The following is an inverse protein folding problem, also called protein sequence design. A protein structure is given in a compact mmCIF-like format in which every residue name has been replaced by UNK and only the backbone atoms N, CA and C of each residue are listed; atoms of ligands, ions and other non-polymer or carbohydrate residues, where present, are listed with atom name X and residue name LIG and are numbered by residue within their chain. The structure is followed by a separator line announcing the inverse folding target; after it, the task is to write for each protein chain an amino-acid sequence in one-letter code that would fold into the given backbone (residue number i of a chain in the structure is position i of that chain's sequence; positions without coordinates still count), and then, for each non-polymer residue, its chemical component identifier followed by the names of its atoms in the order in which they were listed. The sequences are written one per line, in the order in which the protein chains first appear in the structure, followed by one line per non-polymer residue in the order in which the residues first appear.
data_IF_165348310034
#
_entry.id   IF_165348310034
#
_cell.length_a   1.000
_cell.length_b   1.000
_cell.length_c   1.000
_cell.angle_alpha   90.00
_cell.angle_beta   90.00
_cell.angle_gamma   90.00
#
_symmetry.space_group_name_H-M   'P 1'
#
loop_
_entity.id
_entity.type
_entity.pdbx_description
1 polymer ?
#
# COMPACT_ATOMS: atom_id res chain seq x y z
N UNK A 1 -15.12 9.18 18.57
CA UNK A 1 -15.46 8.66 17.17
C UNK A 1 -14.02 8.21 16.36
N UNK A 2 -14.63 7.50 14.99
CA UNK A 2 -13.00 7.96 14.15
C UNK A 2 -12.51 8.69 13.56
N UNK A 3 -13.52 10.11 13.08
CA UNK A 3 -13.41 11.05 12.34
C UNK A 3 -12.53 12.15 13.28
N UNK A 4 -12.65 12.06 14.68
CA UNK A 4 -12.29 12.94 15.85
C UNK A 4 -10.58 12.53 15.45
N UNK A 5 -10.44 11.37 15.73
CA UNK A 5 -9.21 10.59 15.23
C UNK A 5 -8.23 11.09 14.44
N UNK A 6 -8.99 11.22 13.34
CA UNK A 6 -8.03 11.87 11.83
C UNK A 6 -7.68 13.45 11.95
N UNK A 7 -8.59 13.93 12.85
CA UNK A 7 -8.80 15.40 12.78
C UNK A 7 -7.48 15.81 13.77
N UNK A 8 -7.42 15.04 14.83
CA UNK A 8 -6.28 14.77 15.65
C UNK A 8 -4.58 14.49 14.67
N UNK A 9 -4.60 13.68 14.17
CA UNK A 9 -3.29 13.58 13.19
C UNK A 9 -2.85 14.41 11.42
N UNK A 10 -3.79 15.49 12.26
CA UNK A 10 -2.90 16.45 11.15
C UNK A 10 -2.30 17.52 11.97
N UNK A 11 -0.89 17.71 11.43
CA UNK A 11 0.35 18.68 11.87
C UNK A 11 0.82 18.00 12.97
N UNK A 12 0.88 16.70 13.07
CA UNK A 12 1.77 16.14 13.84
C UNK A 12 3.27 15.07 12.96
N UNK A 13 4.36 15.70 13.43
CA UNK A 13 5.06 14.28 13.52
C UNK A 13 5.03 12.83 13.32
N UNK A 14 4.79 12.11 12.40
CA UNK A 14 4.12 11.20 12.62
C UNK A 14 4.81 10.11 11.91
N UNK A 15 5.56 9.09 13.03
CA UNK A 15 6.02 7.75 12.11
C UNK A 15 5.77 6.75 11.85
N UNK A 16 5.73 6.35 10.17
CA UNK A 16 4.39 5.73 9.88
C UNK A 16 5.13 4.74 9.89
N UNK A 17 4.85 3.37 9.81
CA UNK A 17 5.23 1.57 9.68
C UNK A 17 3.92 1.62 8.10
N UNK A 18 5.39 1.48 6.81
CA UNK A 18 4.85 0.98 5.64
C UNK A 18 4.82 -0.47 5.24
N UNK A 19 3.58 -1.12 5.43
CA UNK A 19 3.60 -2.08 5.56
C UNK A 19 3.22 -3.18 3.76
N UNK A 20 3.48 -3.87 3.08
CA UNK A 20 3.28 -4.65 1.82
C UNK A 20 3.69 -5.97 1.66
N UNK A 21 2.57 -6.82 2.23
CA UNK A 21 2.80 -8.28 2.05
C UNK A 21 2.11 -8.83 1.16
N UNK A 22 2.86 -9.71 0.84
CA UNK A 22 3.02 -10.76 -0.56
C UNK A 22 2.41 -11.90 0.62
N UNK A 23 2.34 -13.15 -0.34
CA UNK A 23 1.95 -14.69 0.19
C UNK A 23 3.41 -15.32 0.73
N UNK A 24 4.20 -14.86 0.52
CA UNK A 24 5.55 -15.17 1.26
C UNK A 24 6.54 -14.51 1.35
N UNK A 25 6.30 -13.02 1.37
CA UNK A 25 7.38 -11.88 1.73
C UNK A 25 6.33 -11.02 2.35
N UNK A 26 7.40 -10.12 3.02
CA UNK A 26 6.93 -9.01 3.71
C UNK A 26 7.60 -7.71 3.33
N UNK A 27 7.37 -6.55 2.85
CA UNK A 27 8.34 -5.58 2.33
C UNK A 27 7.86 -4.27 3.92
N UNK A 28 8.67 -3.73 4.17
CA UNK A 28 8.35 -2.28 5.00
C UNK A 28 9.74 -1.35 4.92
N UNK A 29 8.51 -0.50 5.15
CA UNK A 29 9.64 1.18 5.34
C UNK A 29 8.91 1.68 6.85
N UNK A 30 9.87 2.60 7.53
CA UNK A 30 9.46 3.03 8.31
C UNK A 30 10.05 4.54 8.23
N UNK A 31 9.16 5.49 7.90
CA UNK A 31 9.29 6.66 7.86
C UNK A 31 8.70 7.59 8.65
N UNK A 32 9.23 8.91 8.36
CA UNK A 32 9.74 9.99 9.38
C UNK A 32 8.50 10.96 8.45
N UNK A 33 7.14 11.32 8.27
CA UNK A 33 6.03 11.83 7.89
C UNK A 33 6.28 13.22 7.32
N UNK A 34 6.98 13.66 8.73
CA UNK A 34 7.56 15.24 8.61
C UNK A 34 8.32 15.70 7.26
N UNK A 35 9.91 14.98 7.61
CA UNK A 35 10.79 14.95 6.97
C UNK A 35 10.74 14.19 5.59
N UNK A 36 9.34 13.67 5.46
CA UNK A 36 9.69 12.83 4.22
C UNK A 36 10.96 11.52 4.08
N UNK A 37 11.44 11.35 5.07
CA UNK A 37 12.27 10.43 5.19
C UNK A 37 11.88 8.72 5.88
N UNK A 38 12.99 7.87 4.84
CA UNK A 38 13.14 7.12 5.44
C UNK A 38 14.07 6.11 6.29
N UNK A 39 13.61 6.25 7.63
CA UNK A 39 14.23 6.13 8.77
C UNK A 39 14.79 4.79 8.84
N UNK A 40 14.29 3.30 8.22
CA UNK A 40 14.74 2.36 8.20
C UNK A 40 13.72 1.50 7.21
N UNK A 41 14.23 0.63 6.51
CA UNK A 41 13.53 -0.18 5.60
C UNK A 41 13.92 -1.80 5.35
N UNK A 42 13.13 -2.67 4.86
CA UNK A 42 13.47 -4.24 4.93
C UNK A 42 12.67 -4.68 4.25
N UNK A 43 12.76 -6.49 4.15
CA UNK A 43 11.94 -7.14 4.05
C UNK A 43 12.21 -8.58 4.85
N UNK A 44 11.42 -9.31 4.77
CA UNK A 44 11.16 -10.91 4.97
C UNK A 44 10.99 -11.60 3.66
N UNK A 45 11.41 -12.18 3.55
CA UNK A 45 11.72 -13.22 2.41
C UNK A 45 11.06 -14.63 2.77
N UNK A 46 10.52 -16.03 2.16
CA UNK A 46 10.55 -16.68 2.42
C UNK A 46 9.49 -17.63 3.38
N UNK A 47 8.62 -16.66 3.92
CA UNK A 47 7.57 -16.63 5.32
C UNK A 47 7.12 -17.98 5.10
N UNK A 48 6.92 -18.87 5.97
CA UNK A 48 6.41 -20.50 5.95
C UNK A 48 7.51 -21.13 5.38
N UNK A 49 8.53 -21.49 4.79
CA UNK A 49 9.65 -21.48 4.19
C UNK A 49 10.90 -22.01 5.73
N UNK A 50 11.78 -20.79 5.02
CA UNK A 50 13.21 -20.93 6.23
C UNK A 50 13.88 -19.40 6.34
N UNK A 51 12.92 -18.76 6.35
CA UNK A 51 12.42 -17.27 6.43
C UNK A 51 13.87 -16.44 6.42
N UNK A 52 14.13 -15.61 5.92
CA UNK A 52 15.15 -14.06 6.11
C UNK A 52 14.38 -12.88 5.99
N UNK A 53 15.19 -12.12 7.11
CA UNK A 53 15.09 -10.82 7.53
C UNK A 53 16.28 -10.06 6.86
N UNK A 54 15.85 -9.15 5.96
CA UNK A 54 16.57 -8.14 5.07
C UNK A 54 16.18 -6.38 6.17
N UNK A 55 17.26 -6.22 6.71
CA UNK A 55 17.05 -4.65 7.52
C UNK A 55 18.33 -3.55 6.99
N UNK A 56 17.76 -2.30 6.81
CA UNK A 56 18.72 -1.45 6.23
C UNK A 56 18.45 0.09 6.91
N UNK A 57 19.09 0.60 7.97
CA UNK A 57 18.74 1.45 8.50
C UNK A 57 19.64 2.80 7.54
N UNK A 58 19.11 4.08 7.84
CA UNK A 58 19.85 4.78 6.70
C UNK A 58 21.28 5.55 7.40
N UNK A 59 22.13 5.55 6.73
CA UNK A 59 23.70 5.56 7.01
C UNK A 59 24.25 4.13 7.20
N UNK A 60 23.67 3.04 7.32
CA UNK A 60 24.34 1.43 7.36
C UNK A 60 24.11 0.73 7.02
N UNK A 61 25.27 -0.13 6.61
CA UNK A 61 25.48 -1.19 5.80
C UNK A 61 23.83 -1.78 5.69
N UNK A 62 23.24 -2.74 5.08
CA UNK A 62 22.27 -3.43 4.93
C UNK A 62 22.81 -5.11 5.38
N UNK A 63 21.52 -5.83 6.42
CA UNK A 63 22.19 -6.97 7.22
C UNK A 63 21.11 -7.68 6.44
N UNK A 64 21.36 -9.36 5.99
CA UNK A 64 20.24 -10.00 6.27
C UNK A 64 20.60 -11.09 7.05
N UNK A 65 19.60 -11.49 7.62
CA UNK A 65 19.60 -12.97 8.88
C UNK A 65 18.66 -14.06 8.53
N UNK A 66 18.96 -14.99 8.71
CA UNK A 66 17.86 -16.31 8.85
C UNK A 66 17.02 -16.04 10.16
N UNK A 67 15.75 -16.37 9.62
CA UNK A 67 14.72 -15.93 11.17
C UNK A 67 14.08 -16.77 10.17
N UNK A 68 13.29 -18.05 11.62
CA UNK A 68 12.04 -18.90 11.30
C UNK A 68 10.92 -18.19 11.33
N UNK A 69 10.39 -17.82 10.25
CA UNK A 69 9.25 -17.22 10.32
C UNK A 69 8.29 -18.09 10.13
N UNK A 70 7.00 -18.90 10.69
CA UNK A 70 5.83 -19.53 10.13
C UNK A 70 5.05 -18.46 10.00
N UNK A 71 4.71 -17.73 10.03
CA UNK A 71 3.75 -17.06 9.84
C UNK A 71 4.22 -15.56 9.57
N UNK A 72 3.30 -14.77 9.36
CA UNK A 72 3.61 -13.42 8.83
C UNK A 72 3.61 -12.54 10.36
N UNK A 73 2.51 -13.18 11.26
CA UNK A 73 3.00 -12.33 13.05
C UNK A 73 4.50 -12.49 13.16
N UNK A 74 5.05 -13.90 12.77
CA UNK A 74 6.64 -13.56 13.37
C UNK A 74 7.14 -12.96 12.48
N UNK A 75 6.86 -12.67 11.10
CA UNK A 75 8.08 -11.72 10.00
C UNK A 75 7.18 -10.12 10.88
N UNK A 76 6.00 -10.01 11.06
CA UNK A 76 6.03 -8.06 11.72
C UNK A 76 6.32 -8.64 13.07
N UNK A 77 7.13 -9.46 14.05
CA UNK A 77 7.64 -9.09 15.20
C UNK A 77 8.41 -9.08 14.90
N UNK A 78 9.89 -10.11 14.14
CA UNK A 78 10.90 -9.88 13.68
C UNK A 78 11.41 -8.08 12.84
N UNK A 79 10.78 -7.51 12.07
CA UNK A 79 10.47 -6.15 11.81
C UNK A 79 10.23 -5.33 13.12
N UNK A 80 9.29 -5.50 14.09
CA UNK A 80 9.15 -4.27 14.96
C UNK A 80 10.74 -4.26 16.33
N UNK A 81 10.96 -5.97 16.27
CA UNK A 81 11.95 -6.03 17.06
C UNK A 81 13.51 -5.50 16.56
N UNK A 82 13.72 -5.58 15.33
CA UNK A 82 14.46 -4.50 14.42
C UNK A 82 14.49 -3.39 14.67
N UNK A 83 13.68 -2.73 14.51
CA UNK A 83 13.14 -1.09 14.30
C UNK A 83 13.29 -0.94 15.92
N UNK A 84 13.52 -2.01 16.96
CA UNK A 84 13.52 -1.28 18.37
C UNK A 84 14.72 -1.89 18.38
N UNK A 85 15.96 -2.32 17.98
CA UNK A 85 17.39 -2.80 18.43
C UNK A 85 18.45 -1.95 19.14
N UNK A 86 18.56 -2.28 20.35
CA UNK A 86 19.63 -0.99 20.66
C UNK A 86 20.24 -0.63 20.40
N UNK A 87 21.13 -1.13 18.94
CA UNK A 87 22.47 -0.80 18.72
C UNK A 87 22.49 -0.41 16.96
N UNK A 88 21.13 -0.37 16.39
CA UNK A 88 20.75 -0.15 14.90
C UNK A 88 18.72 -0.06 14.57
N UNK A 89 18.84 0.18 16.06
CA UNK A 89 16.75 0.44 15.82
C UNK A 89 16.64 1.87 15.71
N UNK A 90 15.64 2.36 15.73
CA UNK A 90 15.15 3.71 15.04
C UNK A 90 13.95 4.03 15.97
N UNK A 91 13.68 3.19 17.15
CA UNK A 91 12.55 3.44 17.72
C UNK A 91 13.27 2.61 18.94
N UNK A 92 12.68 3.23 20.75
CA UNK A 92 12.88 2.67 21.52
C UNK A 92 11.65 2.27 21.78
N UNK A 93 9.97 2.16 21.75
CA UNK A 93 9.33 1.49 22.29
C UNK A 93 8.14 1.50 21.24
N UNK A 94 7.35 0.27 20.90
CA UNK A 94 6.84 0.68 19.73
C UNK A 94 5.30 1.17 20.01
N UNK A 95 5.22 1.86 21.05
CA UNK A 95 4.26 3.40 21.65
C UNK A 95 5.03 4.98 20.73
N UNK A 96 6.41 4.80 20.11
CA UNK A 96 6.68 5.46 19.00
C UNK A 96 6.29 5.76 17.58
N UNK A 97 5.35 4.32 17.39
CA UNK A 97 4.44 4.23 16.03
C UNK A 97 2.82 4.51 16.10
N UNK A 98 3.04 5.80 15.17
CA UNK A 98 1.98 6.33 15.36
C UNK A 98 0.76 5.84 14.56
N UNK A 99 0.94 4.95 13.16
CA UNK A 99 0.17 4.79 12.52
C UNK A 99 0.49 3.22 11.61
N UNK A 100 -0.03 2.49 10.89
CA UNK A 100 0.34 1.57 10.47
C UNK A 100 -0.09 1.82 9.02
N UNK A 101 0.82 2.01 7.85
CA UNK A 101 0.04 1.84 6.33
C UNK A 101 -0.02 0.73 5.66
N UNK A 102 -0.97 -0.12 5.26
CA UNK A 102 -1.22 -1.22 4.29
C UNK A 102 -1.89 -1.11 2.98
N UNK A 103 -0.60 -1.51 2.30
CA UNK A 103 -0.56 -1.74 0.38
C UNK A 103 -1.53 -2.71 0.39
N UNK A 104 -2.90 -2.14 -0.40
CA UNK A 104 -3.86 -3.43 -0.52
C UNK A 104 -4.21 -3.11 -1.78
N UNK A 105 -4.17 -4.40 -2.73
CA UNK A 105 -4.08 -4.47 -4.02
C UNK A 105 -4.89 -4.20 -4.85
N UNK A 106 -6.28 -4.40 -4.17
CA UNK A 106 -7.48 -4.37 -5.01
C UNK A 106 -8.77 -3.80 -4.16
N UNK A 107 -9.07 -2.49 -4.14
CA UNK A 107 -10.47 -2.03 -3.32
C UNK A 107 -11.34 -1.91 -3.65
N UNK A 108 -11.90 -2.78 -4.97
CA UNK A 108 -13.30 -2.48 -5.86
C UNK A 108 -13.39 -0.97 -6.61
N UNK A 109 -14.40 -0.93 -6.53
CA UNK A 109 -15.45 0.41 -6.72
C UNK A 109 -15.30 1.45 -5.86
N UNK A 110 -15.73 0.80 -4.89
CA UNK A 110 -16.04 1.13 -3.05
C UNK A 110 -14.62 2.40 -2.31
N UNK A 111 -13.67 1.89 -2.69
CA UNK A 111 -12.21 2.81 -2.18
C UNK A 111 -11.97 3.77 -3.10
N UNK A 112 -11.94 4.83 -3.45
CA UNK A 112 -11.56 6.08 -4.36
C UNK A 112 -10.54 6.49 -3.63
N UNK A 113 -10.11 6.32 -2.67
CA UNK A 113 -9.01 6.99 -1.72
C UNK A 113 -8.84 5.97 -0.56
N UNK A 114 -7.54 6.49 0.72
CA UNK A 114 -7.21 5.24 1.34
C UNK A 114 -8.26 5.76 2.57
N UNK A 115 -8.16 4.46 3.58
CA UNK A 115 -9.41 4.39 4.63
C UNK A 115 -8.37 3.96 5.90
N UNK A 116 -9.13 4.66 6.79
CA UNK A 116 -8.55 4.04 8.45
C UNK A 116 -9.44 1.97 7.96
N UNK A 117 -8.43 1.19 8.81
CA UNK A 117 -9.20 0.21 8.85
C UNK A 117 -10.17 0.00 9.88
N UNK A 118 -11.00 -0.71 9.56
CA UNK A 118 -12.15 -1.24 10.62
C UNK A 118 -12.56 -2.68 10.28
N UNK A 119 -13.69 -3.19 10.90
CA UNK A 119 -14.33 -4.50 10.27
C UNK A 119 -14.80 -4.43 9.16
N UNK A 120 -15.89 -3.77 9.11
CA UNK A 120 -16.11 -2.95 7.80
C UNK A 120 -15.48 -3.03 6.49
N UNK A 121 -14.16 -2.33 6.59
CA UNK A 121 -13.18 -2.35 5.57
C UNK A 121 -12.60 -3.40 5.74
N UNK A 122 -11.84 -4.12 6.41
CA UNK A 122 -12.07 -5.95 6.50
C UNK A 122 -12.74 -6.78 5.54
N UNK A 123 -14.24 -6.64 5.76
CA UNK A 123 -14.61 -7.69 5.37
C UNK A 123 -15.07 -6.95 3.41
N UNK A 124 -15.03 -5.90 3.44
CA UNK A 124 -14.96 -5.43 2.02
C UNK A 124 -13.69 -5.89 1.53
N UNK A 125 -12.81 -5.84 2.02
CA UNK A 125 -11.29 -6.18 1.16
C UNK A 125 -11.43 -7.95 1.34
N UNK A 126 -12.13 -8.45 1.92
CA UNK A 126 -12.23 -9.80 1.44
C UNK A 126 -13.00 -9.87 0.42
N UNK A 127 -14.30 -9.62 0.03
CA UNK A 127 -14.99 -9.69 -0.60
C UNK A 127 -14.04 -9.36 -2.13
N UNK A 128 -13.50 -8.26 -2.21
CA UNK A 128 -12.87 -8.04 -3.00
C UNK A 128 -11.51 -8.83 -3.90
N UNK A 129 -11.41 -10.15 -2.80
CA UNK A 129 -10.37 -11.34 -3.13
C UNK A 129 -10.62 -12.26 -4.08
N UNK A 130 -11.92 -12.25 -4.81
CA UNK A 130 -12.17 -12.50 -6.36
C UNK A 130 -12.25 -11.94 -7.27
N UNK A 131 -11.92 -10.81 -7.12
CA UNK A 131 -10.86 -10.03 -7.70
C UNK A 131 -9.55 -9.72 -7.82
N UNK A 132 -8.80 -10.47 -6.90
CA UNK A 132 -7.09 -10.41 -6.50
C UNK A 132 -7.02 -11.33 -5.49
N UNK A 133 -7.37 -12.62 -6.03
CA UNK A 133 -7.03 -13.72 -4.91
C UNK A 133 -5.79 -14.35 -4.97
N UNK A 134 -4.67 -13.89 -5.41
CA UNK A 134 -3.08 -13.82 -5.14
C UNK A 134 -2.80 -12.62 -4.43
N UNK A 135 -3.13 -11.50 -4.30
CA UNK A 135 -3.01 -10.50 -3.40
C UNK A 135 -3.62 -10.11 -1.81
N UNK A 136 -4.94 -9.66 -2.18
CA UNK A 136 -5.93 -9.49 -1.59
C UNK A 136 -5.95 -10.67 0.23
N UNK A 137 -5.85 -11.74 0.05
CA UNK A 137 -5.66 -12.71 1.32
C UNK A 137 -4.61 -12.33 1.87
N UNK A 138 -3.84 -12.54 1.32
CA UNK A 138 -2.32 -12.05 1.87
C UNK A 138 -2.09 -10.64 2.73
N UNK A 139 -2.53 -9.15 1.60
CA UNK A 139 -2.85 -8.26 2.41
C UNK A 139 -3.74 -8.42 3.72
N UNK A 140 -4.98 -8.73 3.68
CA UNK A 140 -5.26 -9.36 5.19
C UNK A 140 -4.46 -9.82 6.06
N UNK A 141 -4.07 -10.83 5.60
CA UNK A 141 -3.03 -11.51 6.97
C UNK A 141 -2.18 -10.49 7.43
N UNK A 142 -1.02 -9.90 6.62
CA UNK A 142 -0.49 -8.50 7.30
C UNK A 142 -1.44 -7.46 8.17
N UNK A 143 -2.90 -7.39 7.69
CA UNK A 143 -3.22 -6.17 7.94
C UNK A 143 -3.75 -6.91 9.74
N UNK A 144 -4.02 -8.53 9.80
CA UNK A 144 -4.43 -8.93 10.93
C UNK A 144 -3.14 -9.48 12.11
N UNK A 145 -2.23 -9.42 11.30
CA UNK A 145 -1.05 -9.66 12.07
C UNK A 145 -0.67 -8.11 12.80
N UNK A 146 -0.73 -7.19 12.25
CA UNK A 146 -0.53 -5.87 12.64
C UNK A 146 -1.39 -5.49 13.61
N UNK A 147 -2.88 -5.73 13.79
CA UNK A 147 -3.74 -5.87 14.42
C UNK A 147 -3.67 -6.85 15.86
N UNK A 148 -2.95 -7.93 15.51
CA UNK A 148 -2.98 -8.56 16.39
C UNK A 148 -1.54 -8.09 17.83
N UNK A 149 -0.57 -7.16 17.04
CA UNK A 149 0.82 -7.17 18.04
C UNK A 149 0.39 -5.83 18.41
N UNK A 150 -0.32 -4.59 17.52
CA UNK A 150 -0.49 -3.03 18.19
C UNK A 150 -1.90 -2.82 17.82
N UNK A 151 -2.86 -3.48 19.02
CA UNK A 151 -4.22 -2.99 18.87
C UNK A 151 -4.97 -2.09 18.57
N UNK A 152 -3.91 -1.09 19.27
CA UNK A 152 -4.45 0.33 19.70
C UNK A 152 -3.45 1.23 18.61
N UNK A 153 -2.76 0.59 17.83
CA UNK A 153 -2.65 1.74 16.93
C UNK A 153 -3.38 1.87 14.99
N UNK A 154 -3.46 2.87 15.26
CA UNK A 154 -4.75 3.55 13.61
C UNK A 154 -4.04 2.70 12.14
N UNK A 155 -4.67 1.96 11.88
CA UNK A 155 -4.28 0.74 10.52
C UNK A 155 -5.05 1.67 9.26
N UNK A 156 -4.31 2.36 8.39
CA UNK A 156 -4.73 2.85 7.13
C UNK A 156 -4.47 1.76 5.96
N UNK A 157 -5.27 1.39 5.47
CA UNK A 157 -5.31 0.74 3.96
C UNK A 157 -5.05 1.72 2.64
N UNK A 158 -4.27 1.35 1.80
CA UNK A 158 -3.82 2.35 0.96
C UNK A 158 -4.06 1.58 -0.79
N UNK A 159 -5.37 1.89 -1.22
CA UNK A 159 -5.45 0.79 -2.59
C UNK A 159 -4.74 1.18 -3.75
N UNK A 160 -3.95 -0.17 -4.36
CA UNK A 160 -3.32 0.45 -6.27
C UNK A 160 -4.53 0.86 -6.89
N UNK A 161 -6.00 0.55 -7.29
CA UNK A 161 -6.83 0.81 -7.51
C UNK A 161 -7.62 2.45 -7.00
N UNK A 162 -7.55 2.77 -6.40
CA UNK A 162 -8.08 4.12 -5.76
C UNK A 162 -7.71 5.28 -6.45
N UNK A 163 -6.79 5.37 -6.79
CA UNK A 163 -6.37 6.25 -8.03
C UNK A 163 -6.94 6.57 -9.39
N UNK A 164 -7.15 5.01 -10.03
CA UNK A 164 -7.69 4.86 -11.14
C UNK A 164 -9.31 5.30 -11.01
N UNK A 165 -10.10 4.84 -9.63
CA UNK A 165 -11.36 5.44 -10.22
C UNK A 165 -12.11 6.41 -10.61
N UNK A 166 -11.40 7.66 -10.98
CA UNK A 166 -11.41 8.74 -12.01
C UNK A 166 -11.80 8.31 -13.18
N UNK A 167 -11.18 7.44 -13.98
CA UNK A 167 -11.67 7.13 -15.47
C UNK A 167 -12.96 7.11 -15.74
N UNK A 168 -12.76 7.93 -16.87
CA UNK A 168 -14.50 7.82 -17.57
C UNK A 168 -15.07 6.07 -18.02
N UNK A 169 -16.46 6.41 -17.98
CA UNK A 169 -16.78 5.17 -18.28
C UNK A 169 -16.56 4.47 -19.65
N UNK A 170 -16.17 5.31 -20.42
CA UNK A 170 -15.65 4.60 -21.66
C UNK A 170 -14.41 3.99 -21.46
N UNK A 171 -13.33 4.20 -20.67
CA UNK A 171 -11.96 3.59 -20.47
C UNK A 171 -12.26 2.46 -19.35
N UNK A 172 -13.46 2.46 -18.80
CA UNK A 172 -13.21 1.21 -17.65
C UNK A 172 -13.95 0.49 -18.24
N UNK A 173 -15.02 0.51 -19.21
CA UNK A 173 -16.04 -0.98 -19.58
C UNK A 173 -15.40 -1.12 -20.46
N UNK A 174 -15.39 -2.56 -20.65
CA UNK A 174 -15.15 -3.36 -21.93
C UNK A 174 -16.17 -3.44 -22.95
N UNK A 175 -15.59 -3.98 -24.28
CA UNK A 175 -16.56 -4.03 -25.14
C UNK A 175 -17.50 -5.74 -25.39
N UNK A 176 -17.85 -5.81 -24.14
CA UNK A 176 -18.49 -7.21 -23.73
C UNK A 176 -19.96 -6.78 -23.24
N UNK A 177 -21.08 -7.85 -23.12
CA UNK A 177 -22.05 -7.71 -22.48
C UNK A 177 -22.18 -6.89 -21.50
N UNK A 178 -23.08 -5.94 -20.90
CA UNK A 178 -22.98 -5.17 -19.71
C UNK A 178 -23.67 -5.81 -18.62
N UNK A 179 -23.86 -7.05 -18.65
CA UNK A 179 -24.47 -7.88 -17.90
C UNK A 179 -22.84 -8.44 -16.87
N UNK A 180 -22.09 -8.82 -17.75
CA UNK A 180 -20.81 -9.21 -16.72
C UNK A 180 -20.18 -8.17 -15.59
N UNK A 181 -20.14 -6.56 -15.90
CA UNK A 181 -20.61 -5.79 -15.37
C UNK A 181 -21.13 -5.64 -14.24
N UNK A 182 -22.29 -5.64 -14.34
CA UNK A 182 -23.47 -5.70 -13.32
C UNK A 182 -23.58 -6.91 -12.52
N UNK A 183 -23.13 -7.99 -12.54
CA UNK A 183 -23.34 -8.94 -11.89
C UNK A 183 -21.96 -9.67 -11.29
N UNK A 184 -20.94 -9.07 -12.04
CA UNK A 184 -19.03 -9.79 -11.62
C UNK A 184 -18.74 -8.33 -11.28
N UNK A 185 -18.85 -7.08 -11.36
CA UNK A 185 -18.05 -6.08 -11.42
C UNK A 185 -16.85 -6.47 -12.63
N UNK A 186 -16.65 -7.00 -13.73
CA UNK A 186 -16.20 -6.74 -15.05
C UNK A 186 -16.04 -5.84 -15.32
N UNK A 187 -14.53 -4.94 -15.48
CA UNK A 187 -14.38 -3.74 -15.67
C UNK A 187 -12.68 -3.48 -15.48
N UNK A 188 -12.00 -2.38 -16.25
CA UNK A 188 -10.90 -1.91 -16.09
C UNK A 188 -10.66 -1.02 -14.69
N UNK A 189 -9.87 -1.76 -13.94
CA UNK A 189 -9.55 -0.75 -12.66
C UNK A 189 -8.17 -0.14 -12.60
N UNK A 190 -6.91 -1.01 -12.73
CA UNK A 190 -5.46 -0.61 -13.09
C UNK A 190 -5.17 -0.82 -11.35
N UNK A 191 -3.63 -0.71 -11.95
CA UNK A 191 -3.23 -0.76 -10.31
C UNK A 191 -2.04 -0.11 -10.64
N UNK A 192 -1.06 -0.07 -9.36
CA UNK A 192 0.16 0.99 -8.85
C UNK A 192 -0.71 2.08 -8.89
N UNK A 193 -1.67 2.48 -8.21
CA UNK A 193 -2.27 3.65 -8.46
C UNK A 193 -1.50 4.85 -7.51
N UNK A 194 -1.10 4.31 -6.29
CA UNK A 194 -0.27 5.07 -5.33
C UNK A 194 1.16 5.62 -5.95
N UNK A 195 1.91 4.94 -7.23
CA UNK A 195 3.13 4.82 -7.73
C UNK A 195 2.41 6.36 -8.84
N UNK A 196 1.67 5.77 -9.52
CA UNK A 196 1.04 6.99 -10.28
C UNK A 196 0.94 8.44 -9.79
N UNK A 197 -0.34 8.22 -8.80
CA UNK A 197 -0.53 9.52 -8.14
C UNK A 197 0.65 10.65 -7.26
N UNK A 198 1.63 9.29 -6.81
CA UNK A 198 2.34 9.98 -6.06
C UNK A 198 3.68 10.59 -7.31
N UNK A 199 3.79 10.20 -8.18
CA UNK A 199 5.19 10.10 -9.49
C UNK A 199 4.41 11.61 -10.27
N UNK A 200 3.19 11.32 -10.58
CA UNK A 200 2.61 12.55 -11.40
C UNK A 200 2.35 13.84 -10.74
N UNK A 201 2.32 13.92 -9.24
CA UNK A 201 2.27 14.94 -8.30
C UNK A 201 3.90 15.85 -7.95
N UNK A 202 4.61 15.01 -7.94
CA UNK A 202 6.62 15.13 -8.66
C UNK A 202 6.57 15.63 -8.96
N UNK A 203 6.48 15.16 -10.51
CA UNK A 203 6.51 15.39 -11.73
C UNK A 203 5.82 16.90 -11.90
N UNK A 204 4.68 17.07 -11.65
CA UNK A 204 4.00 18.81 -11.75
C UNK A 204 4.66 19.50 -11.09
N UNK A 205 5.31 19.51 -9.88
CA UNK A 205 6.14 20.47 -9.01
C UNK A 205 7.41 20.65 -9.35
N UNK A 206 8.72 19.10 -9.86
CA UNK A 206 9.42 19.77 -11.17
C UNK A 206 9.52 20.66 -12.05
N UNK A 207 8.20 20.32 -12.74
CA UNK A 207 7.82 21.21 -13.89
C UNK A 207 7.59 22.57 -13.51
N UNK A 208 7.36 23.14 -12.88
CA UNK A 208 6.77 24.21 -11.90
C UNK A 208 5.21 24.03 -12.34
N UNK A 209 4.39 23.32 -12.83
CA UNK A 209 3.06 23.40 -13.18
C UNK A 209 1.64 23.53 -12.12
N UNK A 210 0.81 23.60 -12.02
CA UNK A 210 -0.45 23.10 -11.45
C UNK A 210 -0.81 21.68 -11.82
N UNK A 211 -0.69 20.94 -10.77
CA UNK A 211 -1.14 19.36 -11.03
C UNK A 211 -2.50 19.49 -11.38
N UNK A 212 -3.32 20.76 -11.19
CA UNK A 212 -4.71 20.44 -11.75
C UNK A 212 -4.65 20.98 -13.59
N UNK A 213 -3.51 21.25 -13.89
CA UNK A 213 -3.80 21.85 -15.44
C UNK A 213 -2.60 21.28 -15.84
N UNK A 214 -2.15 20.51 -15.47
CA UNK A 214 -1.14 19.19 -15.87
C UNK A 214 -1.83 18.43 -16.71
N UNK A 215 -0.96 17.72 -17.76
CA UNK A 215 -1.17 16.84 -18.68
C UNK A 215 0.34 15.94 -18.59
N UNK A 216 -0.02 14.09 -18.07
CA UNK A 216 0.94 13.72 -18.20
C UNK A 216 0.70 12.11 -18.05
N UNK A 217 2.17 11.19 -18.93
CA UNK A 217 1.95 10.04 -18.97
C UNK A 217 3.21 9.39 -17.59
N UNK A 218 2.41 8.54 -17.24
CA UNK A 218 3.37 7.92 -15.61
C UNK A 218 3.59 6.55 -16.50
N UNK A 219 4.74 6.42 -16.37
CA UNK A 219 5.10 4.84 -16.41
C UNK A 219 5.80 4.25 -15.66
N UNK A 220 5.39 3.45 -14.45
CA UNK A 220 5.51 2.54 -13.67
C UNK A 220 6.42 1.40 -13.73
N UNK A 221 7.59 1.27 -13.83
CA UNK A 221 8.73 -0.10 -14.57
C UNK A 221 9.27 -0.60 -13.80
N UNK A 222 8.83 -1.84 -13.33
CA UNK A 222 9.05 -2.62 -12.12
C UNK A 222 9.10 -3.98 -12.83
N UNK A 223 9.09 -5.12 -11.87
CA UNK A 223 8.49 -6.39 -11.82
C UNK A 223 7.22 -6.47 -12.38
N UNK A 224 6.26 -5.66 -12.09
CA UNK A 224 4.79 -5.24 -12.82
C UNK A 224 5.62 -4.05 -13.76
N UNK A 225 4.46 -3.84 -14.70
CA UNK A 225 4.73 -2.56 -15.46
C UNK A 225 3.08 -2.15 -15.79
N UNK A 226 2.91 -0.78 -15.78
CA UNK A 226 1.63 0.11 -16.16
C UNK A 226 2.29 1.38 -16.79
N UNK A 227 1.10 2.21 -17.57
CA UNK A 227 1.26 3.21 -18.02
C UNK A 227 -0.09 3.81 -17.80
N UNK A 228 0.22 4.98 -17.19
CA UNK A 228 -1.22 5.88 -16.87
C UNK A 228 -1.28 7.07 -17.57
N UNK A 229 -2.67 7.91 -17.96
CA UNK A 229 -2.72 8.96 -18.35
C UNK A 229 -3.50 10.01 -17.42
N UNK A 230 -2.90 10.57 -17.23
CA UNK A 230 -3.06 11.96 -16.28
C UNK A 230 -3.26 13.29 -16.61
N UNK A 231 -4.39 13.59 -16.35
CA UNK A 231 -5.68 15.02 -16.94
C UNK A 231 -6.17 15.57 -15.95
N UNK A 232 -5.44 16.88 -16.15
CA UNK A 232 -6.18 17.88 -14.27
C UNK A 232 -6.20 17.20 -13.21
N UNK A 233 -4.88 16.32 -12.84
CA UNK A 233 -4.65 15.81 -11.32
C UNK A 233 -5.47 14.37 -11.18
N UNK A 234 -6.24 14.01 -12.14
CA UNK A 234 -7.13 13.06 -12.33
C UNK A 234 -6.78 11.56 -13.41
N UNK A 235 -6.38 10.03 -13.00
CA UNK A 235 -6.39 9.37 -14.34
C UNK A 235 -7.54 9.16 -15.13
N UNK A 236 -7.02 9.24 -16.32
CA UNK A 236 -8.08 9.16 -17.47
C UNK A 236 -8.09 8.25 -18.24
N UNK A 237 -6.83 7.16 -17.93
CA UNK A 237 -6.93 5.74 -18.54
C UNK A 237 -5.65 4.81 -18.14
N UNK A 238 -5.28 4.04 -18.32
CA UNK A 238 -3.99 3.13 -17.65
C UNK A 238 -4.21 1.47 -18.66
N UNK A 239 -2.85 1.22 -18.47
CA UNK A 239 -2.74 0.26 -19.33
C UNK A 239 -3.12 -1.37 -18.45
N UNK A 240 -3.20 -1.34 -17.45
CA UNK A 240 -3.20 -2.66 -16.69
C UNK A 240 -5.34 -2.76 -16.42
N UNK A 241 -5.77 -3.47 -16.89
CA UNK A 241 -7.33 -4.04 -16.62
C UNK A 241 -7.93 -4.49 -15.38
N UNK A 242 -8.30 -5.66 -15.69
CA UNK A 242 -9.20 -6.46 -14.71
C UNK A 242 -8.49 -6.80 -13.63
N UNK A 243 -7.17 -7.25 -14.42
CA UNK A 243 -6.46 -8.12 -13.79
C UNK A 243 -4.85 -7.58 -14.15
N UNK A 244 -3.32 -7.16 -13.33
CA UNK A 244 -2.28 -6.61 -13.60
C UNK A 244 -1.94 -6.77 -15.20
N UNK A 245 -2.80 -7.94 -15.84
CA UNK A 245 -2.24 -8.47 -17.27
C UNK A 245 -3.89 -8.37 -17.88
N UNK A 246 -4.01 -7.51 -18.66
CA UNK A 246 -5.07 -7.22 -19.77
C UNK A 246 -5.24 -8.69 -20.95
#
# INVERSE_FOLDING_TARGET
TGTERVILLRGKDMKILVVNCGSSSLKFQFIDSEKEEVLAKGVCERIGIDGTLTYAKEGHAKETVDKDMPTHTEAIRYVLDALMDSSKGVIKSLSEVDAVGHRVVHGGEKFTSSVLIDDAVIDYIKECSDLAPLHNPANLIGIEACKKIMPDVPMVAVFDTAFHQTMPKKAYMYGIPLEYYDKYLIRRYGFHGTSHSYVSKKAAELIGKPYEESRLIVCHLGGGASVSAISNGRCIDTSMGLTPLE
#
